data_IF_891520636936
#
_entry.id   IF_891520636936
#
_cell.length_a   1.000
_cell.length_b   1.000
_cell.length_c   1.000
_cell.angle_alpha   90.00
_cell.angle_beta   90.00
_cell.angle_gamma   90.00
#
_symmetry.space_group_name_H-M   'P 1'
#
loop_
_entity.id
_entity.type
_entity.pdbx_description
1 polymer ?
#
# COMPACT_ATOMS: atom_id res chain seq x y z
N UNK A 1 -7.19 -5.90 -9.48
CA UNK A 1 -6.21 -5.51 -9.00
C UNK A 1 -5.15 -7.28 -9.51
N UNK A 2 -4.66 -7.35 -10.53
CA UNK A 2 -4.42 -8.59 -11.26
C UNK A 2 -2.72 -8.48 -11.18
N UNK A 3 -2.49 -9.13 -10.56
CA UNK A 3 -0.42 -9.61 -10.30
C UNK A 3 -0.13 -9.97 -11.64
N UNK A 4 -0.63 -10.41 -12.91
CA UNK A 4 -0.24 -10.27 -14.16
C UNK A 4 0.14 -9.45 -14.65
N UNK A 5 -0.38 -8.22 -14.50
CA UNK A 5 -0.41 -7.40 -15.21
C UNK A 5 0.59 -6.63 -14.79
N UNK A 6 2.15 -5.60 -15.35
CA UNK A 6 3.05 -5.52 -14.19
C UNK A 6 2.95 -4.40 -13.34
N UNK A 7 1.96 -3.17 -14.06
CA UNK A 7 1.56 -2.26 -13.04
C UNK A 7 1.32 -2.74 -12.12
N UNK A 8 0.21 -3.78 -11.82
CA UNK A 8 -0.01 -4.17 -10.05
C UNK A 8 0.47 -4.86 -9.48
N UNK A 9 2.01 -5.76 -10.54
CA UNK A 9 2.76 -6.71 -9.90
C UNK A 9 3.77 -5.46 -9.06
N UNK A 10 4.04 -4.51 -9.68
CA UNK A 10 5.36 -3.38 -9.19
C UNK A 10 4.39 -2.65 -7.97
N UNK A 11 2.89 -2.42 -8.35
CA UNK A 11 1.86 -2.04 -7.10
C UNK A 11 2.12 -2.51 -6.12
N UNK A 12 1.83 -3.91 -6.40
CA UNK A 12 1.98 -5.02 -4.99
C UNK A 12 3.49 -5.05 -4.31
N UNK A 13 4.35 -5.04 -5.05
CA UNK A 13 6.09 -5.17 -4.78
C UNK A 13 6.33 -4.20 -3.80
N UNK A 14 5.36 -2.84 -3.88
CA UNK A 14 5.73 -1.12 -3.63
C UNK A 14 4.85 -1.96 -1.81
N UNK A 15 3.80 -2.67 -2.01
CA UNK A 15 2.72 -2.12 -1.50
C UNK A 15 3.09 -3.04 0.02
N UNK A 16 4.10 -4.58 -0.36
CA UNK A 16 4.46 -5.22 0.34
C UNK A 16 5.62 -4.48 1.53
N UNK A 17 6.74 -3.84 0.43
CA UNK A 17 7.74 -3.30 1.20
C UNK A 17 7.23 -1.95 1.99
N UNK A 18 6.90 -1.21 1.83
CA UNK A 18 6.41 -0.09 2.21
C UNK A 18 4.65 0.43 2.83
N UNK A 19 3.89 -0.84 2.56
CA UNK A 19 2.82 -0.10 2.76
C UNK A 19 2.88 -0.93 4.06
N UNK A 20 1.01 -0.80 4.69
CA UNK A 20 0.70 -0.73 6.01
C UNK A 20 -1.12 -0.94 5.47
N UNK A 21 -1.34 -2.36 6.16
CA UNK A 21 -2.64 -2.43 6.21
C UNK A 21 -2.91 -2.80 7.51
N UNK A 22 -4.13 -2.20 8.05
CA UNK A 22 -4.68 -2.58 9.01
C UNK A 22 -5.68 -2.90 9.33
N UNK A 23 -6.29 -3.74 9.86
CA UNK A 23 -7.94 -3.90 10.10
C UNK A 23 -8.32 -2.94 11.36
N UNK A 24 -9.56 -3.00 11.51
CA UNK A 24 -10.04 -1.81 12.32
C UNK A 24 -11.63 -2.49 13.33
N UNK A 25 -12.53 -2.19 13.93
CA UNK A 25 -13.98 -2.44 14.38
C UNK A 25 -14.48 -2.35 13.27
N UNK A 26 -15.74 -3.37 13.08
CA UNK A 26 -17.00 -3.42 12.50
C UNK A 26 -16.49 -2.65 10.39
N UNK A 27 -15.76 -3.70 10.29
CA UNK A 27 -15.37 -3.68 8.85
C UNK A 27 -14.10 -2.41 8.07
N UNK A 28 -14.05 -1.79 9.54
CA UNK A 28 -13.03 -0.36 9.29
C UNK A 28 -11.69 -1.01 8.94
N UNK A 29 -10.59 -0.07 8.96
CA UNK A 29 -9.42 -0.17 8.35
C UNK A 29 -8.95 0.54 7.34
N UNK A 30 -7.31 0.46 6.48
CA UNK A 30 -6.93 1.53 5.76
C UNK A 30 -5.38 0.51 5.17
N UNK A 31 -5.13 0.63 4.09
CA UNK A 31 -3.69 0.45 3.51
C UNK A 31 -3.11 1.77 2.97
N UNK A 32 -2.38 1.91 3.62
CA UNK A 32 -1.48 3.03 3.71
C UNK A 32 0.08 2.71 2.86
N UNK A 33 0.70 4.29 2.62
CA UNK A 33 1.68 4.11 2.49
C UNK A 33 2.44 5.44 2.19
N UNK A 34 3.60 5.79 2.82
CA UNK A 34 4.37 7.14 3.26
C UNK A 34 5.49 6.87 2.82
N UNK A 35 5.74 7.84 1.92
CA UNK A 35 7.07 8.07 0.99
C UNK A 35 7.55 9.69 1.31
N UNK A 36 8.60 10.21 1.04
CA UNK A 36 9.11 11.52 0.46
C UNK A 36 8.35 12.01 -0.49
N UNK A 37 7.43 13.21 -0.15
CA UNK A 37 6.84 13.92 -1.54
C UNK A 37 7.64 14.02 -2.56
N UNK A 38 8.94 13.91 -2.87
CA UNK A 38 9.63 13.97 -3.96
C UNK A 38 9.06 12.75 -4.82
N UNK A 39 8.49 11.78 -4.17
CA UNK A 39 8.07 10.10 -4.93
C UNK A 39 6.63 10.34 -4.96
N UNK A 40 6.17 11.83 -4.49
CA UNK A 40 4.18 11.44 -4.66
C UNK A 40 4.07 11.19 -6.27
N UNK A 41 4.49 11.27 -7.55
CA UNK A 41 3.81 10.42 -8.67
C UNK A 41 3.48 9.20 -8.66
N UNK A 42 4.34 8.43 -7.85
CA UNK A 42 4.12 6.94 -7.59
C UNK A 42 2.62 6.81 -7.13
N UNK A 43 2.50 7.70 -5.84
CA UNK A 43 1.22 7.29 -4.91
C UNK A 43 0.15 7.84 -6.28
N UNK A 44 0.19 8.57 -7.00
CA UNK A 44 -1.07 9.20 -7.73
C UNK A 44 -0.70 8.34 -8.83
N UNK A 45 0.22 7.55 -9.28
CA UNK A 45 0.57 6.53 -10.50
C UNK A 45 -0.38 5.30 -9.64
N UNK A 46 -0.36 5.16 -8.25
CA UNK A 46 -1.03 3.56 -7.62
C UNK A 46 -3.20 4.40 -7.68
N UNK A 47 -3.14 5.41 -7.05
CA UNK A 47 -4.73 6.10 -7.14
C UNK A 47 -5.09 6.19 -8.36
N UNK A 48 -4.76 6.33 -9.75
CA UNK A 48 -5.09 5.93 -10.70
C UNK A 48 -5.29 4.46 -11.24
N UNK A 49 -4.28 3.52 -10.97
CA UNK A 49 -3.98 2.46 -10.90
C UNK A 49 -5.51 1.27 -10.06
N UNK A 50 -5.57 2.01 -9.35
CA UNK A 50 -7.70 1.31 -8.39
C UNK A 50 -8.20 1.70 -8.41
N UNK A 51 -9.35 1.25 -9.05
CA UNK A 51 -11.00 1.33 -9.58
C UNK A 51 -11.48 2.07 -8.27
N UNK A 52 -10.62 2.11 -7.11
CA UNK A 52 -11.42 2.01 -5.50
C UNK A 52 -11.02 3.74 -4.82
N UNK A 53 -12.11 4.68 -4.21
CA UNK A 53 -11.82 5.56 -3.92
C UNK A 53 -10.21 6.03 -2.86
N UNK A 54 -9.31 6.47 -3.30
CA UNK A 54 -8.13 6.57 -1.88
C UNK A 54 -8.19 7.58 -2.25
N UNK A 55 -6.72 8.33 -1.03
CA UNK A 55 -7.01 9.69 -0.51
C UNK A 55 -5.31 10.22 -0.82
N UNK A 56 -4.66 11.32 -0.93
CA UNK A 56 -3.46 11.62 -1.19
C UNK A 56 -3.41 12.70 -0.21
N UNK A 57 -2.42 12.22 1.38
CA UNK A 57 -2.36 13.59 1.70
C UNK A 57 -1.06 14.38 1.89
N UNK A 58 -0.73 15.17 2.08
CA UNK A 58 1.16 15.54 2.29
C UNK A 58 1.04 16.17 4.18
N UNK A 59 2.18 15.68 4.46
CA UNK A 59 2.04 16.00 5.74
C UNK A 59 3.98 16.24 5.87
N UNK A 60 3.99 17.58 6.58
CA UNK A 60 5.52 18.91 7.29
C UNK A 60 5.38 18.06 8.65
N UNK A 61 6.44 17.52 8.92
CA UNK A 61 7.27 17.30 11.11
C UNK A 61 8.52 17.67 10.36
N UNK A 62 9.10 18.30 11.90
CA UNK A 62 10.27 18.05 11.90
C UNK A 62 10.24 16.60 13.02
N UNK A 63 11.59 15.80 12.46
CA UNK A 63 12.15 14.51 13.11
C UNK A 63 12.94 14.99 13.75
N UNK A 64 13.64 13.88 14.57
CA UNK A 64 14.89 14.19 15.18
C UNK A 64 16.04 13.86 14.10
N UNK A 65 16.15 14.15 12.66
CA UNK A 65 16.81 13.60 11.77
C UNK A 65 16.61 14.82 10.83
N UNK A 66 15.53 15.85 10.64
CA UNK A 66 15.18 16.50 9.93
C UNK A 66 14.09 17.68 10.46
N UNK A 67 14.56 19.04 10.44
CA UNK A 67 14.12 20.12 10.86
C UNK A 67 12.67 20.36 9.55
N UNK A 68 12.42 19.63 8.50
CA UNK A 68 11.68 19.88 7.45
C UNK A 68 11.67 18.79 7.18
N UNK A 69 10.96 17.57 7.44
CA UNK A 69 10.66 15.88 6.74
C UNK A 69 9.12 16.07 6.04
N UNK A 70 8.88 16.26 4.58
CA UNK A 70 8.13 16.54 3.80
C UNK A 70 7.48 15.38 3.10
N UNK A 71 6.58 14.29 3.56
CA UNK A 71 5.88 13.09 3.30
C UNK A 71 4.59 12.91 2.62
N UNK A 72 4.23 12.51 1.98
CA UNK A 72 2.92 11.87 0.88
C UNK A 72 2.62 10.99 1.70
N UNK A 73 1.58 10.62 2.29
CA UNK A 73 0.74 9.27 2.57
C UNK A 73 -0.67 9.10 1.41
N UNK A 74 -0.37 8.06 1.04
CA UNK A 74 -1.87 7.45 0.17
C UNK A 74 -2.74 6.68 1.08
N UNK A 75 -4.00 7.11 0.99
CA UNK A 75 -4.96 5.83 2.06
C UNK A 75 -5.91 5.23 1.05
N UNK A 76 -6.00 4.16 1.58
CA UNK A 76 -6.99 3.46 0.80
C UNK A 76 -8.08 2.52 2.07
N UNK A 77 -9.35 2.71 1.86
CA UNK A 77 -9.81 2.38 3.19
C UNK A 77 -11.07 1.45 2.74
N UNK A 78 -11.25 1.01 1.02
CA UNK A 78 -12.07 0.47 0.63
C UNK A 78 -12.27 -1.05 1.22
N UNK A 79 -13.18 -1.89 1.22
CA UNK A 79 -13.41 -3.12 2.42
C UNK A 79 -12.75 -3.77 1.18
N UNK A 80 -13.46 -3.58 -0.22
CA UNK A 80 -12.56 -5.37 -1.14
C UNK A 80 -11.87 -5.21 -1.69
N UNK A 81 -11.46 -3.54 -1.59
CA UNK A 81 -9.60 -3.90 -2.07
C UNK A 81 -9.00 -4.19 -1.54
N UNK A 82 -9.18 -3.85 0.11
CA UNK A 82 -7.71 -4.31 1.13
C UNK A 82 -8.57 -5.88 1.27
N UNK A 83 -9.44 -6.83 0.87
CA UNK A 83 -9.34 -8.09 0.93
C UNK A 83 -8.87 -8.78 -0.04
N UNK A 84 -9.08 -7.86 -1.25
CA UNK A 84 -7.73 -8.50 -2.49
C UNK A 84 -6.47 -8.33 -2.10
N UNK A 85 -6.37 -6.99 -1.67
CA UNK A 85 -4.57 -7.14 -1.00
C UNK A 85 -4.56 -8.02 -0.24
N UNK A 86 -4.73 -8.28 0.45
CA UNK A 86 -5.17 -9.26 1.99
C UNK A 86 -4.62 -10.97 1.37
N UNK A 87 -5.91 -10.90 0.40
CA UNK A 87 -5.77 -12.42 -0.49
C UNK A 87 -4.57 -12.97 -0.95
N UNK A 88 -4.22 -11.85 -2.21
CA UNK A 88 -2.78 -11.54 -2.63
C UNK A 88 -1.66 -11.98 -2.08
N UNK A 89 -1.83 -11.64 -1.06
CA UNK A 89 -0.26 -11.96 0.48
C UNK A 89 0.02 -11.03 1.12
N UNK A 90 -1.09 -9.70 1.47
CA UNK A 90 -0.41 -9.01 2.14
C UNK A 90 -1.15 -9.01 3.96
N UNK A 91 -0.18 -9.08 4.67
CA UNK A 91 -0.67 -9.27 5.78
C UNK A 91 -1.49 -8.17 6.48
N UNK A 92 -2.81 -8.21 7.36
CA UNK A 92 -3.09 -7.44 8.27
C UNK A 92 -2.16 -7.04 9.50
N UNK A 93 -1.81 -6.09 9.59
CA UNK A 93 -0.51 -5.32 11.30
C UNK A 93 0.71 -5.55 10.89
N UNK A 94 1.73 -5.97 11.79
CA UNK A 94 3.07 -5.96 11.52
C UNK A 94 3.84 -7.04 10.68
N UNK A 95 4.33 -6.67 9.40
CA UNK A 95 4.62 -7.21 8.51
C UNK A 95 5.94 -8.05 8.42
N UNK A 96 6.80 -7.50 9.44
CA UNK A 96 8.37 -7.99 9.75
C UNK A 96 8.45 -9.80 10.13
N UNK A 97 7.08 -10.32 10.65
CA UNK A 97 6.66 -11.64 11.10
C UNK A 97 6.34 -12.51 9.95
N UNK A 98 5.82 -11.66 9.46
CA UNK A 98 4.42 -12.43 8.50
C UNK A 98 4.46 -12.18 6.69
N UNK A 99 5.48 -11.15 6.18
CA UNK A 99 5.37 -11.31 4.84
C UNK A 99 5.59 -12.66 4.29
N UNK A 100 5.33 -13.47 3.43
CA UNK A 100 5.13 -14.14 2.51
C UNK A 100 4.92 -13.51 1.14
N UNK A 101 5.86 -14.52 0.22
CA UNK A 101 5.82 -14.23 -1.46
C UNK A 101 4.38 -14.37 -1.52
N UNK A 102 3.68 -13.61 -3.17
CA UNK A 102 2.70 -13.08 -3.43
C UNK A 102 1.44 -14.94 -3.36
N UNK A 103 0.54 -14.89 -2.89
CA UNK A 103 0.03 -16.30 -2.73
C UNK A 103 -0.82 -16.74 -4.17
N UNK A 104 0.32 -16.53 -5.51
CA UNK A 104 -0.22 -17.15 -6.47
C UNK A 104 0.74 -18.22 -7.23
N UNK A 105 -0.23 -19.42 -7.13
CA UNK A 105 0.32 -20.65 -7.85
C UNK A 105 1.03 -19.77 -9.30
N UNK A 106 2.27 -20.05 -9.19
CA UNK A 106 2.76 -19.83 -10.44
C UNK A 106 2.69 -21.20 -11.33
N UNK A 107 1.97 -21.05 -11.85
CA UNK A 107 1.67 -22.13 -13.00
C UNK A 107 2.60 -22.17 -14.02
N UNK A 108 3.62 -22.49 -14.05
CA UNK A 108 4.91 -22.83 -15.33
C UNK A 108 5.97 -22.66 -14.71
N UNK A 109 6.81 -23.68 -14.18
CA UNK A 109 8.02 -23.80 -15.07
C UNK A 109 8.31 -25.17 -15.23
#
# INVERSE_FOLDING_TARGET
>A
MDLEGPRYAYMFGFLQADGHLASGTGHKGRLCVEINVRDIAILRGFQQLTPYNSSITERVRSTNFAARHHSAVWTLCDREARAKVNDLGLPYGRKSKRITPPRRRLEGQ
#
